data_IF_756118140472
#
_entry.id   IF_756118140472
#
_cell.length_a   1.000
_cell.length_b   1.000
_cell.length_c   1.000
_cell.angle_alpha   90.00
_cell.angle_beta   90.00
_cell.angle_gamma   90.00
#
_symmetry.space_group_name_H-M   'P 1'
#
loop_
_entity.id
_entity.type
_entity.pdbx_description
1 polymer ?
#
# COMPACT_ATOMS: atom_id res chain seq x y z
N UNK A 1 -3.67 2.95 4.85
CA UNK A 1 -2.12 2.34 4.13
C UNK A 1 -0.95 3.22 4.46
N UNK A 2 -0.37 2.44 5.02
CA UNK A 2 1.23 3.11 5.19
C UNK A 2 2.12 2.74 4.61
N UNK A 3 2.36 3.04 3.25
CA UNK A 3 3.42 2.06 2.09
C UNK A 3 4.90 3.05 2.09
N UNK A 4 6.07 2.70 3.01
CA UNK A 4 6.99 2.94 2.96
C UNK A 4 8.17 2.58 1.91
N UNK A 5 9.34 3.16 1.83
CA UNK A 5 10.12 2.60 1.11
C UNK A 5 10.81 1.41 1.38
N UNK A 6 10.85 0.82 2.13
CA UNK A 6 11.35 -0.16 3.60
C UNK A 6 10.06 -1.48 3.73
N UNK A 7 9.24 -0.93 4.11
CA UNK A 7 8.13 -1.65 4.76
C UNK A 7 6.60 -0.83 4.78
N UNK A 8 5.50 -1.22 4.05
CA UNK A 8 4.26 -1.05 4.17
C UNK A 8 4.01 -1.85 5.24
N UNK A 9 2.68 -1.29 5.66
CA UNK A 9 1.38 -1.79 6.74
C UNK A 9 0.18 -0.82 6.45
N UNK A 10 -0.95 -1.93 6.95
CA UNK A 10 -2.05 -1.46 6.67
C UNK A 10 -2.62 -0.98 8.55
N UNK A 11 -3.19 0.10 8.40
CA UNK A 11 -3.58 0.65 10.26
C UNK A 11 -5.24 0.68 9.96
N UNK A 12 -6.13 0.06 11.20
CA UNK A 12 -7.25 0.22 11.23
C UNK A 12 -7.43 1.09 12.29
N UNK A 13 -8.07 2.61 11.90
CA UNK A 13 -8.59 3.16 13.31
C UNK A 13 -9.78 3.37 13.67
N UNK A 14 -10.60 3.13 14.71
CA UNK A 14 -11.78 3.16 15.24
C UNK A 14 -11.81 4.30 16.17
N UNK A 15 -12.83 4.44 16.47
CA UNK A 15 -12.99 5.61 17.81
C UNK A 15 -13.92 4.74 18.71
N UNK A 16 -13.32 4.76 20.16
CA UNK A 16 -13.76 4.08 21.16
C UNK A 16 -13.76 5.14 22.63
N UNK A 17 -14.58 5.71 23.32
CA UNK A 17 -14.54 6.15 24.17
C UNK A 17 -14.44 7.30 23.92
N UNK A 18 -14.81 8.09 22.78
CA UNK A 18 -13.79 9.67 21.98
C UNK A 18 -12.34 9.64 21.91
N UNK A 19 -11.67 8.31 22.30
CA UNK A 19 -10.51 8.17 21.58
C UNK A 19 -10.19 7.00 20.04
N UNK A 20 -9.45 7.69 19.23
CA UNK A 20 -9.11 7.23 18.26
C UNK A 20 -7.95 5.89 18.78
N UNK A 21 -8.68 4.53 18.39
CA UNK A 21 -7.87 3.28 18.57
C UNK A 21 -6.80 2.68 17.20
N UNK A 22 -5.51 2.77 17.55
CA UNK A 22 -4.81 2.29 15.96
C UNK A 22 -4.84 0.74 16.18
N UNK A 23 -5.01 -0.11 15.06
CA UNK A 23 -4.65 -1.58 15.25
C UNK A 23 -3.59 -1.71 13.84
N UNK A 24 -2.42 -2.66 13.97
CA UNK A 24 -1.84 -2.56 12.69
C UNK A 24 -2.14 -3.98 12.27
N UNK A 25 -3.26 -4.25 11.29
CA UNK A 25 -3.73 -5.22 10.28
C UNK A 25 -2.71 -6.48 9.72
N UNK A 26 -2.01 -5.43 9.09
CA UNK A 26 -0.67 -6.35 7.85
C UNK A 26 0.31 -5.39 7.74
N UNK A 27 1.70 -6.10 7.75
CA UNK A 27 2.83 -5.92 7.36
C UNK A 27 3.57 -6.25 6.27
N UNK A 28 4.50 -5.61 5.23
CA UNK A 28 4.45 -6.57 4.46
C UNK A 28 6.37 -5.86 4.13
N UNK A 29 7.38 -6.02 4.02
CA UNK A 29 8.58 -5.56 3.59
C UNK A 29 8.68 -5.17 2.34
N UNK A 30 9.26 -4.16 1.45
CA UNK A 30 9.10 -3.47 0.74
C UNK A 30 10.44 -3.10 0.26
N UNK A 31 10.99 -2.90 -1.41
CA UNK A 31 12.28 -2.48 -1.76
C UNK A 31 12.07 -2.43 -3.14
N UNK A 32 13.25 -2.38 -3.68
CA UNK A 32 13.31 -2.26 -5.25
C UNK A 32 13.36 -3.49 -5.80
N UNK A 33 13.24 -3.38 -7.17
CA UNK A 33 14.07 -4.63 -8.13
C UNK A 33 15.10 -4.69 -8.66
N UNK A 34 16.18 -5.49 -8.86
CA UNK A 34 17.15 -4.94 -9.84
C UNK A 34 16.68 -6.23 -11.32
N UNK A 35 16.23 -5.15 -12.54
CA UNK A 35 16.13 -5.58 -13.94
C UNK A 35 16.96 -4.65 -14.86
N UNK A 36 17.95 -5.83 -15.36
CA UNK A 36 18.29 -5.27 -16.67
C UNK A 36 19.13 -4.05 -15.69
N UNK A 37 19.79 -4.06 -15.25
CA UNK A 37 21.01 -2.85 -14.54
C UNK A 37 20.29 -1.90 -13.86
N UNK A 38 18.78 -1.87 -13.77
CA UNK A 38 18.35 -0.70 -13.24
C UNK A 38 17.50 -1.10 -11.73
N UNK A 39 17.18 -0.02 -10.91
CA UNK A 39 16.55 -0.44 -9.76
C UNK A 39 15.21 0.22 -10.08
N UNK A 40 14.08 -0.57 -9.83
CA UNK A 40 12.74 -0.72 -10.19
C UNK A 40 11.62 -0.64 -8.99
N UNK A 41 11.05 0.14 -9.03
CA UNK A 41 8.99 -0.63 -8.04
C UNK A 41 8.55 -1.41 -8.42
N UNK A 42 8.32 -3.00 -8.39
CA UNK A 42 6.94 -3.16 -8.69
C UNK A 42 5.82 -2.99 -8.03
N UNK A 43 5.06 -2.26 -9.02
CA UNK A 43 4.31 -1.20 -8.65
C UNK A 43 2.77 -2.24 -8.86
N UNK A 44 2.91 -3.69 -9.63
CA UNK A 44 2.46 -4.86 -9.32
C UNK A 44 1.97 -5.58 -8.29
N UNK A 45 3.42 -5.61 -7.67
CA UNK A 45 3.15 -6.36 -6.02
C UNK A 45 2.81 -5.61 -4.89
N UNK A 46 3.51 -3.89 -5.20
CA UNK A 46 2.86 -3.27 -4.31
C UNK A 46 1.06 -3.10 -4.14
N UNK A 47 0.57 -2.92 -5.47
CA UNK A 47 -0.69 -3.48 -5.91
C UNK A 47 -1.40 -4.50 -4.95
N UNK A 48 -0.72 -5.97 -5.24
CA UNK A 48 -1.21 -7.02 -4.95
C UNK A 48 -1.18 -6.69 -2.80
N UNK A 49 0.00 -6.17 -2.47
CA UNK A 49 -0.19 -6.33 -0.90
C UNK A 49 -0.82 -5.03 -0.76
N UNK A 50 -1.61 -4.37 -1.08
CA UNK A 50 -2.56 -3.76 -0.87
C UNK A 50 -3.82 -4.65 -0.43
N UNK A 51 -4.02 -5.22 -2.03
CA UNK A 51 -5.62 -6.13 -1.45
C UNK A 51 -5.13 -7.11 -0.54
N UNK A 52 -3.76 -7.61 -0.09
CA UNK A 52 -3.82 -8.64 0.68
C UNK A 52 -4.20 -8.42 1.90
N UNK A 53 -3.70 -6.59 2.56
CA UNK A 53 -4.01 -6.15 3.54
C UNK A 53 -5.93 -5.90 3.60
N UNK A 54 -6.17 -5.33 3.19
CA UNK A 54 -7.53 -5.75 2.68
C UNK A 54 -8.41 -6.85 3.17
N UNK A 55 -8.08 -7.75 2.17
CA UNK A 55 -8.38 -9.19 2.65
C UNK A 55 -8.30 -9.39 4.16
N UNK A 56 -7.09 -9.31 4.52
CA UNK A 56 -6.48 -9.98 6.08
C UNK A 56 -7.53 -8.90 6.83
N UNK A 57 -8.32 -7.63 7.08
CA UNK A 57 -9.00 -6.48 7.24
C UNK A 57 -10.19 -7.52 7.59
N UNK A 58 -10.84 -7.62 6.24
CA UNK A 58 -12.21 -8.90 6.13
C UNK A 58 -12.13 -9.75 6.77
N UNK A 59 -10.87 -10.82 6.98
CA UNK A 59 -10.95 -11.78 7.06
C UNK A 59 -10.87 -11.85 8.95
N UNK A 60 -10.62 -10.91 9.75
CA UNK A 60 -10.41 -10.35 11.35
C UNK A 60 -12.46 -10.03 11.60
N UNK A 61 -13.03 -10.16 10.42
CA UNK A 61 -14.83 -9.40 10.65
C UNK A 61 -14.70 -8.04 10.51
N UNK A 62 -13.34 -7.39 10.16
CA UNK A 62 -13.32 -5.55 10.06
C UNK A 62 -13.45 -5.20 8.72
N UNK A 63 -14.19 -4.53 8.77
CA UNK A 63 -15.04 -3.47 7.12
C UNK A 63 -14.70 -1.70 7.72
N UNK A 64 -13.73 -1.56 6.78
CA UNK A 64 -13.93 -0.04 7.43
C UNK A 64 -14.80 0.74 6.30
N UNK A 65 -15.24 1.97 6.91
CA UNK A 65 -16.21 2.83 6.27
C UNK A 65 -15.24 3.56 5.09
N UNK A 66 -13.97 4.01 5.16
CA UNK A 66 -12.96 4.41 4.62
C UNK A 66 -11.45 3.91 4.40
N UNK A 67 -10.87 4.28 3.28
CA UNK A 67 -9.40 4.03 3.11
C UNK A 67 -8.78 4.69 2.49
N UNK A 68 -7.58 4.91 3.05
CA UNK A 68 -6.40 6.13 2.29
C UNK A 68 -5.54 5.27 2.35
N UNK A 69 -4.57 5.97 1.45
CA UNK A 69 -3.35 5.44 0.94
C UNK A 69 -2.00 6.83 0.84
N UNK A 70 -1.45 6.38 2.19
CA UNK A 70 -0.13 7.12 1.71
C UNK A 70 0.96 6.53 1.35
N UNK A 71 2.55 6.94 0.99
CA UNK A 71 3.50 6.75 0.24
C UNK A 71 4.36 7.54 0.47
N UNK A 72 5.52 6.79 -0.16
CA UNK A 72 6.85 7.75 -0.26
C UNK A 72 7.34 9.11 -1.39
N UNK A 73 7.56 10.07 -1.43
CA UNK A 73 7.84 10.95 -2.53
C UNK A 73 8.62 10.62 -3.15
N UNK A 74 9.12 11.72 -4.10
CA UNK A 74 9.64 11.50 -5.52
C UNK A 74 9.99 10.52 -6.56
N UNK A 75 9.01 9.81 -6.54
CA UNK A 75 8.81 8.51 -7.21
C UNK A 75 7.30 9.27 -7.87
N UNK A 76 7.34 8.60 -8.99
CA UNK A 76 5.97 9.07 -10.16
C UNK A 76 5.79 7.55 -11.44
N UNK A 77 4.55 7.41 -11.89
CA UNK A 77 4.48 6.69 -13.26
C UNK A 77 3.77 7.48 -14.08
N UNK A 78 3.72 7.66 -15.40
CA UNK A 78 2.80 8.06 -16.40
C UNK A 78 2.02 7.29 -17.07
N UNK A 79 0.60 7.57 -17.50
CA UNK A 79 -0.72 7.02 -17.74
C UNK A 79 -0.61 7.55 -19.16
N UNK A 80 -1.40 6.32 -19.72
CA UNK A 80 -2.05 7.01 -20.91
C UNK A 80 -3.07 6.79 -20.96
N UNK A 81 -3.46 7.54 -22.32
CA UNK A 81 -5.25 7.65 -22.34
C UNK A 81 -6.34 6.82 -21.71
N UNK A 82 -5.81 5.44 -21.49
CA UNK A 82 -6.40 4.49 -20.96
C UNK A 82 -6.62 4.02 -19.65
N UNK A 83 -5.21 5.14 -18.94
CA UNK A 83 -4.44 4.80 -17.46
C UNK A 83 -4.19 3.52 -17.44
N UNK A 84 -3.03 3.42 -18.55
CA UNK A 84 -2.16 2.42 -18.08
C UNK A 84 -1.02 2.72 -17.78
N UNK A 85 -0.03 2.05 -17.01
CA UNK A 85 0.93 2.63 -16.98
C UNK A 85 2.42 2.60 -17.87
N UNK A 86 3.16 3.57 -18.46
CA UNK A 86 4.14 3.79 -19.32
C UNK A 86 5.07 3.46 -18.71
N UNK A 87 5.96 2.50 -19.52
CA UNK A 87 7.35 2.63 -19.23
C UNK A 87 7.53 1.53 -17.21
N UNK A 88 9.16 2.16 -16.74
CA UNK A 88 8.93 2.06 -15.84
C UNK A 88 9.40 2.83 -14.38
N UNK A 89 9.38 2.64 -13.20
CA UNK A 89 9.61 3.40 -12.34
C UNK A 89 10.34 3.50 -11.09
#
# INVERSE_FOLDING_TARGET
MDIGASSGRHILGHLENGKIELEEIYRFENGMDHKDGKLLWNVDRLFGEILNGMKKCKEQGKIPVSMAIDTWAVDYVLLDEKDRILGDT
#
